data_IF_202853426537
#
_entry.id   IF_202853426537
#
_cell.length_a   1.000
_cell.length_b   1.000
_cell.length_c   1.000
_cell.angle_alpha   90.00
_cell.angle_beta   90.00
_cell.angle_gamma   90.00
#
_symmetry.space_group_name_H-M   'P 1'
#
loop_
_entity.id
_entity.type
_entity.pdbx_description
1 polymer ?
#
# COMPACT_ATOMS: atom_id res chain seq x y z
N UNK A 1 -24.29 -63.56 0.83
CA UNK A 1 -24.64 -62.21 0.97
C UNK A 1 -24.09 -61.37 0.39
N UNK A 2 -25.10 -60.27 -0.07
CA UNK A 2 -24.33 -59.12 -0.80
C UNK A 2 -24.09 -58.03 0.39
N UNK A 3 -22.66 -57.05 0.81
CA UNK A 3 -22.75 -56.03 1.06
C UNK A 3 -21.90 -55.31 0.30
N UNK A 4 -22.52 -53.66 0.40
CA UNK A 4 -22.05 -53.00 -0.99
C UNK A 4 -21.37 -51.98 -0.16
N UNK A 5 -20.22 -51.75 -0.30
CA UNK A 5 -19.11 -50.65 0.08
C UNK A 5 -19.85 -49.22 -1.26
N UNK A 6 -20.14 -48.48 -0.22
CA UNK A 6 -20.58 -47.06 -0.45
C UNK A 6 -19.20 -46.05 -1.06
N UNK A 7 -18.90 -46.10 -1.85
CA UNK A 7 -17.70 -45.42 -2.48
C UNK A 7 -18.04 -43.89 -2.35
N UNK A 8 -17.97 -43.33 -0.97
CA UNK A 8 -18.24 -41.60 -1.09
C UNK A 8 -16.99 -41.12 -2.06
N UNK A 9 -17.42 -40.72 -3.35
CA UNK A 9 -16.68 -39.99 -4.04
C UNK A 9 -16.50 -38.33 -3.83
N UNK A 10 -15.44 -38.12 -3.80
CA UNK A 10 -14.74 -36.67 -2.87
C UNK A 10 -14.96 -36.11 -4.46
N UNK A 11 -15.95 -35.16 -4.54
CA UNK A 11 -15.81 -34.46 -6.11
C UNK A 11 -14.60 -33.42 -6.31
N UNK A 12 -13.94 -33.61 -7.37
CA UNK A 12 -12.64 -32.55 -7.89
C UNK A 12 -13.26 -31.21 -7.65
N UNK A 13 -11.88 -30.71 -7.38
CA UNK A 13 -12.24 -28.70 -7.28
C UNK A 13 -12.79 -28.71 -8.64
N UNK A 14 -12.23 -29.43 -10.10
CA UNK A 14 -12.87 -28.92 -11.33
C UNK A 14 -14.26 -29.15 -11.83
N UNK A 15 -14.79 -30.47 -10.80
CA UNK A 15 -16.18 -30.78 -10.71
C UNK A 15 -17.07 -30.01 -10.15
N UNK A 16 -16.34 -29.25 -9.45
CA UNK A 16 -17.29 -28.05 -8.19
C UNK A 16 -17.35 -26.34 -8.77
N UNK A 17 -16.15 -26.39 -9.80
CA UNK A 17 -16.30 -24.95 -10.52
C UNK A 17 -17.35 -25.35 -11.58
N UNK A 18 -17.20 -26.52 -12.71
CA UNK A 18 -18.10 -26.84 -13.53
C UNK A 18 -19.57 -26.75 -13.13
N UNK A 19 -19.73 -27.07 -11.59
CA UNK A 19 -21.59 -27.34 -11.11
C UNK A 19 -21.62 -25.42 -10.88
N UNK A 20 -20.67 -25.35 -10.21
CA UNK A 20 -21.22 -23.63 -9.87
C UNK A 20 -21.56 -22.65 -11.27
N UNK A 21 -20.51 -23.40 -12.67
CA UNK A 21 -20.48 -22.60 -13.77
C UNK A 21 -21.52 -22.81 -14.41
N UNK A 22 -22.38 -24.37 -14.39
CA UNK A 22 -23.62 -25.03 -14.65
C UNK A 22 -24.51 -24.17 -14.37
N UNK A 23 -24.74 -24.13 -12.55
CA UNK A 23 -25.56 -23.24 -11.94
C UNK A 23 -25.84 -21.64 -12.41
N UNK A 24 -25.04 -21.24 -12.59
CA UNK A 24 -25.03 -19.41 -13.34
C UNK A 24 -25.75 -19.67 -14.31
N UNK A 25 -24.94 -20.46 -15.13
CA UNK A 25 -25.62 -20.42 -16.75
C UNK A 25 -27.16 -20.64 -16.65
N UNK A 26 -27.46 -21.66 -15.19
CA UNK A 26 -28.43 -22.10 -14.97
C UNK A 26 -29.72 -20.82 -14.44
N UNK A 27 -29.14 -19.76 -13.82
CA UNK A 27 -29.88 -18.77 -13.20
C UNK A 27 -29.76 -17.70 -13.92
N UNK A 28 -28.80 -17.62 -15.13
CA UNK A 28 -28.93 -16.28 -16.23
C UNK A 28 -29.91 -16.97 -17.20
N UNK A 29 -30.29 -18.61 -17.27
CA UNK A 29 -31.41 -18.55 -18.44
C UNK A 29 -32.44 -17.82 -17.99
N UNK A 30 -32.92 -17.93 -16.72
CA UNK A 30 -34.08 -18.12 -15.90
C UNK A 30 -34.54 -16.71 -15.88
N UNK A 31 -33.11 -15.60 -15.84
CA UNK A 31 -32.94 -14.21 -15.88
C UNK A 31 -34.05 -13.94 -17.36
N UNK A 32 -33.34 -14.42 -18.32
CA UNK A 32 -33.53 -13.94 -19.55
C UNK A 32 -34.62 -14.57 -19.97
N UNK A 33 -35.37 -15.41 -19.59
CA UNK A 33 -36.83 -16.01 -19.55
C UNK A 33 -37.63 -14.91 -19.04
N UNK A 34 -37.33 -14.51 -17.73
CA UNK A 34 -37.97 -14.03 -17.06
C UNK A 34 -38.41 -12.18 -17.68
N UNK A 35 -37.19 -12.18 -17.92
CA UNK A 35 -36.67 -10.44 -18.70
C UNK A 35 -37.35 -10.58 -20.13
N UNK A 36 -37.42 -11.65 -20.66
CA UNK A 36 -38.67 -11.70 -22.05
C UNK A 36 -39.83 -11.81 -21.93
N UNK A 37 -40.16 -12.29 -20.86
CA UNK A 37 -41.67 -12.15 -20.61
C UNK A 37 -42.10 -11.06 -19.63
N UNK A 38 -41.62 -10.17 -19.48
CA UNK A 38 -41.38 -8.68 -19.04
C UNK A 38 -42.21 -8.32 -20.22
N UNK A 39 -40.71 -7.77 -20.84
CA UNK A 39 -40.57 -6.88 -22.11
C UNK A 39 -42.12 -7.56 -23.17
N UNK A 40 -42.43 -8.89 -23.16
CA UNK A 40 -43.19 -9.02 -24.20
C UNK A 40 -45.06 -8.77 -24.07
N UNK A 41 -44.93 -9.02 -22.46
CA UNK A 41 -45.83 -8.30 -21.52
C UNK A 41 -46.09 -6.76 -21.74
N UNK A 42 -45.29 -6.17 -21.59
CA UNK A 42 -45.12 -4.60 -21.83
C UNK A 42 -45.25 -4.27 -23.41
N UNK A 43 -44.87 -4.67 -24.33
CA UNK A 43 -45.42 -4.92 -25.85
C UNK A 43 -46.95 -5.20 -26.45
N UNK A 44 -47.97 -5.43 -25.27
CA UNK A 44 -48.94 -6.07 -25.43
C UNK A 44 -49.95 -4.68 -24.61
N UNK A 45 -49.36 -4.24 -23.89
CA UNK A 45 -49.63 -2.94 -23.29
C UNK A 45 -49.87 -1.37 -24.12
N UNK A 46 -49.48 -1.69 -25.30
CA UNK A 46 -49.04 -0.71 -26.85
C UNK A 46 -49.49 -0.21 -27.68
N UNK A 47 -50.61 -2.02 -27.98
CA UNK A 47 -51.64 -1.44 -28.71
C UNK A 47 -52.79 -0.96 -29.11
N UNK A 48 -53.29 -0.76 -27.22
CA UNK A 48 -54.68 -0.01 -27.10
C UNK A 48 -54.75 1.34 -26.72
N UNK A 49 -54.43 2.40 -28.21
CA UNK A 49 -54.85 4.06 -27.80
C UNK A 49 -54.29 4.60 -28.60
N UNK A 50 -55.20 4.36 -30.03
CA UNK A 50 -54.60 5.36 -31.15
C UNK A 50 -56.11 5.36 -32.01
N UNK A 51 -57.56 6.00 -31.83
CA UNK A 51 -58.57 6.06 -32.59
C UNK A 51 -59.22 6.58 -31.43
N UNK A 52 -59.50 7.89 -30.75
CA UNK A 52 -61.01 8.28 -31.07
C UNK A 52 -61.21 10.12 -30.47
N UNK A 53 -60.63 10.68 -31.24
CA UNK A 53 -61.68 12.20 -31.58
C UNK A 53 -63.24 11.53 -31.37
N UNK A 54 -63.81 11.75 -30.66
CA UNK A 54 -64.99 12.69 -30.42
C UNK A 54 -65.46 13.13 -28.74
N UNK A 55 -65.48 14.59 -28.95
CA UNK A 55 -66.75 15.12 -28.20
C UNK A 55 -67.54 14.48 -26.94
N UNK A 56 -66.71 15.34 -25.96
CA UNK A 56 -67.95 14.85 -24.74
C UNK A 56 -69.00 15.83 -24.91
N UNK A 57 -70.55 14.96 -24.38
CA UNK A 57 -71.72 15.66 -24.55
C UNK A 57 -72.27 14.76 -23.33
N UNK A 58 -73.23 14.75 -22.55
CA UNK A 58 -74.14 14.97 -21.22
C UNK A 58 -74.85 14.03 -21.46
N UNK A 59 -75.00 13.20 -20.29
CA UNK A 59 -75.99 12.42 -20.31
C UNK A 59 -76.43 10.84 -20.38
N UNK A 60 -76.75 9.98 -19.90
CA UNK A 60 -77.66 9.06 -19.20
C UNK A 60 -77.35 7.78 -18.88
N UNK A 61 -77.87 7.63 -17.65
CA UNK A 61 -77.82 6.10 -16.74
C UNK A 61 -78.15 4.82 -17.83
N UNK A 62 -77.42 3.76 -17.96
CA UNK A 62 -77.70 2.64 -18.22
C UNK A 62 -77.40 1.68 -17.63
N UNK A 63 -77.71 1.00 -16.37
CA UNK A 63 -77.41 -0.29 -15.83
C UNK A 63 -77.87 -1.15 -16.88
N UNK A 64 -76.64 -2.14 -17.56
CA UNK A 64 -76.81 -3.63 -17.89
C UNK A 64 -75.97 -4.25 -17.65
N UNK A 65 -76.57 -5.31 -16.60
CA UNK A 65 -75.63 -6.62 -16.03
C UNK A 65 -75.95 -6.95 -17.25
N UNK A 66 -74.66 -8.15 -17.38
CA UNK A 66 -74.29 -9.61 -18.37
C UNK A 66 -73.52 -10.18 -18.03
N UNK A 67 -73.94 -11.03 -16.82
CA UNK A 67 -72.75 -12.23 -16.70
C UNK A 67 -71.76 -12.73 -18.12
N UNK A 68 -70.89 -12.64 -18.77
CA UNK A 68 -70.36 -13.54 -19.93
C UNK A 68 -68.64 -13.79 -19.14
N UNK A 69 -68.79 -15.09 -18.57
CA UNK A 69 -66.95 -15.78 -18.35
C UNK A 69 -66.98 -15.76 -19.46
N UNK A 70 -65.91 -15.64 -20.25
CA UNK A 70 -64.78 -16.50 -20.90
C UNK A 70 -63.74 -15.59 -21.02
N UNK A 71 -62.36 -16.05 -20.77
CA UNK A 71 -60.75 -16.03 -20.69
C UNK A 71 -60.59 -14.76 -21.91
N UNK A 72 -59.78 -13.63 -21.48
CA UNK A 72 -58.77 -13.36 -21.83
C UNK A 72 -58.03 -12.54 -20.58
N UNK A 73 -56.75 -13.34 -19.96
CA UNK A 73 -56.74 -13.07 -19.14
C UNK A 73 -55.39 -12.39 -19.55
N UNK A 74 -54.94 -10.98 -19.89
CA UNK A 74 -54.02 -10.08 -20.14
C UNK A 74 -53.76 -9.17 -19.22
N UNK A 75 -52.73 -10.13 -18.90
CA UNK A 75 -51.92 -9.26 -17.33
C UNK A 75 -51.54 -8.33 -17.64
N UNK A 76 -51.99 -6.96 -17.18
CA UNK A 76 -51.79 -5.61 -17.04
C UNK A 76 -51.27 -5.52 -15.72
N UNK A 77 -50.12 -5.63 -16.11
CA UNK A 77 -48.48 -5.07 -15.46
C UNK A 77 -48.36 -3.96 -14.71
N UNK A 78 -48.50 -4.09 -13.33
CA UNK A 78 -48.07 -2.65 -13.05
C UNK A 78 -47.20 -2.07 -12.48
N UNK A 79 -47.14 -1.02 -11.98
CA UNK A 79 -46.16 -0.28 -11.74
C UNK A 79 -45.00 -1.21 -10.56
N UNK A 80 -45.98 -1.77 -9.68
CA UNK A 80 -45.46 -2.70 -8.75
C UNK A 80 -45.10 -3.66 -9.17
N UNK A 81 -45.82 -4.80 -9.68
CA UNK A 81 -45.33 -5.70 -10.29
C UNK A 81 -43.82 -5.79 -11.13
N UNK A 82 -43.87 -4.30 -12.00
CA UNK A 82 -42.70 -3.93 -12.74
C UNK A 82 -40.93 -3.87 -11.62
N UNK A 83 -41.65 -3.35 -10.69
CA UNK A 83 -40.74 -2.60 -9.21
C UNK A 83 -40.62 -4.45 -8.50
N UNK A 84 -41.84 -4.94 -8.34
CA UNK A 84 -41.58 -6.47 -7.62
C UNK A 84 -40.15 -7.33 -8.51
N UNK A 85 -40.69 -7.35 -10.43
CA UNK A 85 -39.41 -7.92 -11.18
C UNK A 85 -38.31 -6.98 -11.08
N UNK A 86 -38.05 -6.12 -11.08
CA UNK A 86 -36.71 -5.56 -11.08
C UNK A 86 -35.70 -5.70 -9.68
N UNK A 87 -36.70 -6.22 -8.66
CA UNK A 87 -35.86 -6.46 -7.69
C UNK A 87 -35.92 -7.97 -7.15
N UNK A 88 -36.45 -8.78 -8.03
CA UNK A 88 -36.55 -10.10 -8.20
C UNK A 88 -35.09 -10.27 -9.17
N UNK A 89 -34.78 -9.53 -10.35
CA UNK A 89 -33.83 -9.89 -10.99
C UNK A 89 -32.48 -9.30 -10.66
N UNK A 90 -32.65 -8.41 -9.65
CA UNK A 90 -31.52 -7.75 -8.65
C UNK A 90 -31.05 -8.94 -7.89
N UNK A 91 -32.11 -9.61 -6.82
CA UNK A 91 -32.02 -10.85 -6.40
C UNK A 91 -30.63 -11.97 -6.81
N UNK A 92 -31.62 -12.24 -8.40
CA UNK A 92 -30.70 -13.54 -8.93
C UNK A 92 -29.91 -12.77 -9.63
N UNK A 93 -29.19 -11.84 -10.23
CA UNK A 93 -27.67 -11.17 -10.35
C UNK A 93 -27.32 -11.37 -8.93
N UNK A 94 -27.54 -11.38 -7.71
CA UNK A 94 -26.85 -11.58 -6.77
C UNK A 94 -26.31 -13.04 -6.31
N UNK A 95 -27.84 -14.23 -7.10
CA UNK A 95 -27.09 -15.57 -6.87
C UNK A 95 -26.22 -16.00 -7.79
N UNK A 96 -26.51 -15.37 -8.94
CA UNK A 96 -25.30 -15.80 -10.02
C UNK A 96 -24.32 -15.61 -9.40
N UNK A 97 -23.79 -14.02 -8.90
CA UNK A 97 -22.62 -13.70 -8.59
C UNK A 97 -22.26 -14.77 -7.61
N UNK A 98 -22.59 -15.24 -6.47
CA UNK A 98 -22.75 -16.06 -5.64
C UNK A 98 -22.24 -17.34 -5.31
N UNK A 99 -22.89 -18.21 -6.76
CA UNK A 99 -22.61 -19.15 -7.64
C UNK A 99 -21.79 -18.71 -8.01
N UNK A 100 -20.21 -17.96 -8.62
CA UNK A 100 -19.53 -18.26 -9.67
C UNK A 100 -18.39 -17.54 -8.31
N UNK A 101 -18.83 -17.28 -7.06
CA UNK A 101 -18.19 -17.17 -5.81
C UNK A 101 -18.02 -18.21 -5.16
N UNK A 102 -18.57 -19.38 -5.05
CA UNK A 102 -18.83 -20.05 -4.14
C UNK A 102 -17.87 -20.86 -4.15
N UNK A 103 -17.07 -21.38 -5.39
CA UNK A 103 -16.13 -22.09 -5.68
C UNK A 103 -14.62 -21.44 -5.22
N UNK A 104 -14.90 -20.31 -4.79
CA UNK A 104 -13.50 -19.56 -3.87
C UNK A 104 -14.10 -19.51 -2.07
N UNK A 105 -15.27 -20.04 -1.83
CA UNK A 105 -15.26 -19.95 -0.15
C UNK A 105 -15.39 -21.57 0.49
N UNK A 106 -14.43 -21.85 0.38
CA UNK A 106 -13.98 -23.16 0.86
C UNK A 106 -13.14 -22.68 2.00
N UNK A 107 -14.31 -23.03 3.08
CA UNK A 107 -13.37 -22.46 4.58
C UNK A 107 -14.63 -22.32 5.44
N UNK A 108 -15.55 -23.00 5.33
CA UNK A 108 -16.46 -23.15 6.61
C UNK A 108 -17.24 -24.70 6.63
N UNK A 109 -16.84 -25.16 7.61
CA UNK A 109 -16.93 -26.39 8.27
C UNK A 109 -16.49 -26.77 9.58
N UNK A 110 -16.64 -26.26 10.66
CA UNK A 110 -16.33 -26.73 12.15
C UNK A 110 -17.37 -26.24 13.08
N UNK A 111 -18.51 -25.99 12.92
CA UNK A 111 -18.96 -25.80 14.52
C UNK A 111 -18.56 -27.26 15.15
N UNK A 112 -17.94 -27.06 16.37
CA UNK A 112 -17.19 -28.82 17.49
C UNK A 112 -15.82 -29.20 17.54
N UNK A 113 -15.62 -28.32 18.18
CA UNK A 113 -14.87 -28.66 19.20
C UNK A 113 -13.47 -29.96 19.17
N UNK A 114 -12.32 -29.08 19.57
CA UNK A 114 -11.16 -29.52 20.36
C UNK A 114 -9.89 -28.88 19.99
N UNK A 115 -9.06 -28.96 21.29
CA UNK A 115 -7.34 -27.79 21.74
C UNK A 115 -6.81 -28.82 20.75
N UNK A 116 -5.65 -28.37 20.85
CA UNK A 116 -4.41 -28.60 20.33
C UNK A 116 -4.22 -30.41 19.37
N UNK A 117 -3.96 -29.57 18.04
CA UNK A 117 -2.75 -30.03 17.41
C UNK A 117 -2.44 -29.29 16.64
N UNK A 118 -0.72 -28.85 16.35
CA UNK A 118 -0.14 -28.39 15.01
C UNK A 118 -0.03 -29.25 13.85
N UNK A 119 -0.85 -28.62 12.62
CA UNK A 119 -0.27 -29.26 11.03
C UNK A 119 -0.73 -28.44 10.08
N UNK A 120 0.44 -27.47 9.93
CA UNK A 120 0.36 -27.30 8.39
C UNK A 120 -0.06 -27.22 7.45
N UNK A 121 -1.23 -26.57 7.31
CA UNK A 121 -1.79 -26.62 5.40
C UNK A 121 -1.84 -25.51 5.60
N UNK A 122 -1.47 -25.44 3.63
CA UNK A 122 -1.41 -24.09 3.06
C UNK A 122 -2.87 -23.58 2.76
N UNK A 123 -3.51 -22.80 3.07
CA UNK A 123 -4.88 -21.69 3.07
C UNK A 123 -3.92 -20.77 2.77
N UNK A 124 -4.52 -20.06 1.92
CA UNK A 124 -4.24 -18.71 1.50
C UNK A 124 -4.43 -17.70 2.61
N UNK A 125 -3.36 -16.87 3.22
CA UNK A 125 -3.86 -16.21 4.34
C UNK A 125 -3.83 -15.34 4.10
N UNK A 126 -5.56 -14.89 4.73
CA UNK A 126 -5.81 -13.45 4.72
C UNK A 126 -5.13 -12.45 4.77
N UNK A 127 -5.52 -11.44 5.27
CA UNK A 127 -4.41 -9.82 5.15
C UNK A 127 -3.75 -10.04 7.11
N UNK A 128 -3.07 -10.67 7.24
CA UNK A 128 -2.56 -10.86 8.35
C UNK A 128 -1.76 -9.66 8.95
N UNK A 129 -1.47 -9.59 10.24
CA UNK A 129 -0.88 -8.68 11.19
C UNK A 129 0.04 -9.38 11.50
N UNK A 130 1.38 -8.59 11.22
CA UNK A 130 2.78 -9.30 11.34
C UNK A 130 3.48 -8.75 12.90
N UNK A 131 3.11 -9.09 13.46
CA UNK A 131 3.17 -8.93 15.05
C UNK A 131 4.39 -10.09 15.85
N UNK A 132 5.69 -9.38 15.43
CA UNK A 132 6.79 -9.68 16.11
C UNK A 132 7.13 -9.14 17.39
N UNK A 133 7.08 -9.98 18.62
CA UNK A 133 7.20 -10.04 19.92
C UNK A 133 8.22 -10.58 20.35
N UNK A 134 9.31 -9.67 19.95
CA UNK A 134 11.17 -10.74 20.96
C UNK A 134 11.07 -9.36 21.97
N UNK A 135 12.29 -9.97 22.74
CA UNK A 135 13.28 -8.78 23.67
C UNK A 135 13.86 -7.77 23.00
N UNK A 136 13.39 -7.05 23.04
CA UNK A 136 14.45 -5.58 22.50
C UNK A 136 15.94 -5.37 22.67
N UNK A 137 16.48 -5.28 21.99
CA UNK A 137 17.90 -5.33 22.46
C UNK A 137 18.49 -4.17 21.63
N UNK A 138 18.52 -3.14 22.37
CA UNK A 138 18.92 -1.69 22.12
C UNK A 138 20.29 -1.30 22.60
N UNK A 139 21.00 -0.39 21.73
CA UNK A 139 22.41 0.31 21.58
C UNK A 139 22.26 2.05 22.55
N UNK A 140 22.80 2.49 23.29
CA UNK A 140 22.69 4.03 23.69
C UNK A 140 24.19 4.53 22.68
N UNK A 141 23.63 5.62 21.98
CA UNK A 141 24.31 6.56 21.26
C UNK A 141 24.99 7.37 22.06
N UNK A 142 26.24 6.98 22.18
CA UNK A 142 27.14 8.44 22.97
C UNK A 142 28.37 9.08 21.98
N UNK A 143 28.02 9.72 21.26
CA UNK A 143 28.72 10.06 20.68
C UNK A 143 29.89 10.99 20.86
N UNK A 144 31.22 10.77 20.43
CA UNK A 144 32.34 11.54 20.95
C UNK A 144 31.79 13.15 20.28
N UNK A 145 31.95 13.89 21.18
CA UNK A 145 32.00 15.65 20.63
C UNK A 145 32.77 15.56 19.23
N UNK A 146 33.74 15.49 18.92
CA UNK A 146 35.02 15.75 17.95
C UNK A 146 35.12 14.52 17.44
N UNK A 147 34.14 13.47 16.53
CA UNK A 147 33.80 12.38 16.10
C UNK A 147 32.74 12.27 15.02
N UNK A 148 33.20 12.38 14.03
CA UNK A 148 32.19 12.11 12.46
C UNK A 148 31.88 10.82 12.19
N UNK A 149 30.51 10.91 11.78
CA UNK A 149 30.68 9.88 10.86
C UNK A 149 29.61 10.60 9.39
N UNK A 150 30.45 11.03 8.10
CA UNK A 150 29.59 11.60 7.17
C UNK A 150 29.04 10.38 6.50
N UNK A 151 27.44 10.00 6.08
CA UNK A 151 26.68 8.96 5.27
C UNK A 151 26.87 9.62 3.93
N UNK A 152 26.75 8.35 3.10
CA UNK A 152 26.99 8.48 1.91
C UNK A 152 25.70 7.18 1.39
N UNK A 153 24.59 7.84 0.76
CA UNK A 153 23.28 7.24 0.66
C UNK A 153 23.12 7.47 -1.02
N UNK A 154 23.40 6.54 -2.42
CA UNK A 154 23.23 6.86 -3.57
C UNK A 154 22.32 6.21 -4.24
N UNK A 155 21.79 4.86 -3.38
CA UNK A 155 21.13 3.67 -4.48
C UNK A 155 19.64 4.36 -3.85
N UNK A 156 19.26 4.09 -5.42
CA UNK A 156 17.62 3.88 -5.24
C UNK A 156 16.93 5.79 -5.25
N UNK A 157 15.25 4.58 -4.46
CA UNK A 157 14.67 6.38 -4.52
C UNK A 157 14.50 6.45 -2.67
N UNK A 158 14.08 7.74 -2.33
CA UNK A 158 13.52 8.07 -1.24
C UNK A 158 13.38 6.66 -0.21
N UNK A 159 12.60 5.41 -0.14
CA UNK A 159 12.66 4.68 0.99
C UNK A 159 14.07 4.13 1.16
N UNK A 160 14.99 3.47 0.15
CA UNK A 160 16.19 3.42 -0.16
C UNK A 160 17.45 4.27 0.49
N UNK A 161 16.67 5.57 0.64
CA UNK A 161 17.73 6.26 1.13
C UNK A 161 17.49 6.54 2.55
N UNK A 162 16.41 6.38 3.04
CA UNK A 162 15.66 6.20 4.47
C UNK A 162 16.24 4.94 5.09
N UNK A 163 16.40 3.60 4.53
CA UNK A 163 16.89 2.49 5.25
C UNK A 163 18.15 2.59 4.99
N UNK A 164 18.59 3.57 3.93
CA UNK A 164 20.39 3.57 3.86
C UNK A 164 20.93 4.34 5.35
N UNK A 165 20.37 5.81 5.52
CA UNK A 165 20.11 6.16 6.44
C UNK A 165 20.08 5.96 8.02
N UNK A 166 19.12 5.24 8.41
CA UNK A 166 18.96 4.02 9.54
C UNK A 166 20.32 3.36 9.79
N UNK A 167 20.68 2.97 9.25
CA UNK A 167 21.75 2.25 8.99
C UNK A 167 22.70 2.61 9.43
N UNK A 168 23.10 4.07 8.55
CA UNK A 168 24.32 4.91 9.06
C UNK A 168 23.97 5.16 10.42
N UNK A 169 22.86 5.48 10.97
CA UNK A 169 22.70 5.93 12.37
C UNK A 169 22.50 4.59 13.48
N UNK A 170 22.47 3.59 12.93
CA UNK A 170 23.13 2.30 13.63
C UNK A 170 25.20 2.41 13.63
N UNK A 171 25.66 2.65 12.44
CA UNK A 171 27.00 2.44 12.37
C UNK A 171 27.29 3.61 13.22
N UNK A 172 26.51 4.93 12.98
CA UNK A 172 27.26 6.07 13.85
C UNK A 172 27.19 5.89 16.01
N UNK A 173 25.96 5.15 15.69
CA UNK A 173 25.57 4.76 17.33
C UNK A 173 26.89 3.60 17.98
N UNK A 174 27.29 2.42 17.41
CA UNK A 174 28.38 1.84 17.43
C UNK A 174 29.55 2.22 17.67
N UNK A 175 30.07 3.47 16.63
CA UNK A 175 31.19 4.17 16.37
C UNK A 175 31.53 4.97 17.35
N UNK A 176 30.33 5.76 17.89
CA UNK A 176 30.04 6.48 18.99
C UNK A 176 30.62 7.99 18.42
N UNK A 177 29.63 8.07 17.24
CA UNK A 177 30.33 9.40 15.96
C UNK A 177 28.63 10.17 15.99
N UNK A 178 29.00 11.55 16.22
CA UNK A 178 28.19 12.22 15.36
C UNK A 178 27.73 11.69 14.01
N UNK A 179 26.44 12.21 13.36
CA UNK A 179 26.17 11.41 12.11
C UNK A 179 25.92 12.89 11.29
N UNK A 180 27.26 13.17 10.55
CA UNK A 180 26.62 13.96 9.68
C UNK A 180 25.55 13.78 8.34
N UNK A 181 24.31 14.99 8.34
CA UNK A 181 24.00 14.61 6.76
C UNK A 181 24.53 15.02 5.64
N UNK A 182 24.29 14.63 4.84
CA UNK A 182 25.11 14.80 3.67
C UNK A 182 24.55 16.18 3.04
N UNK A 183 25.11 17.04 2.09
CA UNK A 183 24.19 18.26 1.50
C UNK A 183 23.24 17.79 0.37
N UNK A 184 22.45 18.37 0.26
CA UNK A 184 21.15 18.56 -0.79
C UNK A 184 21.92 18.76 -2.58
N UNK A 185 22.85 19.03 -2.35
CA UNK A 185 23.76 19.47 -3.60
C UNK A 185 24.08 18.16 -4.10
N UNK A 186 24.73 17.17 -2.92
CA UNK A 186 25.48 15.65 -3.21
C UNK A 186 24.42 14.35 -3.23
N UNK A 187 23.72 14.42 -2.35
CA UNK A 187 22.46 13.46 -2.02
C UNK A 187 20.83 13.66 -1.81
N UNK A 188 20.01 13.08 -1.31
CA UNK A 188 18.77 13.61 -0.81
C UNK A 188 18.90 14.73 0.06
N UNK A 189 17.89 15.40 -0.07
CA UNK A 189 17.15 16.43 0.75
C UNK A 189 16.90 16.20 1.93
N UNK A 190 17.74 15.39 3.07
CA UNK A 190 17.27 15.30 4.30
C UNK A 190 16.92 16.34 5.17
N UNK A 191 17.69 17.13 5.62
CA UNK A 191 17.32 18.52 6.06
C UNK A 191 15.88 19.25 5.66
N UNK A 192 15.23 18.90 4.95
CA UNK A 192 13.93 19.42 4.03
C UNK A 192 13.07 18.65 4.37
N UNK A 193 13.30 17.09 4.61
CA UNK A 193 12.15 16.56 4.74
C UNK A 193 11.92 15.58 5.94
N UNK A 194 13.10 15.66 7.02
CA UNK A 194 12.89 14.84 7.92
C UNK A 194 13.06 16.11 8.88
N UNK A 195 12.75 15.79 9.96
CA UNK A 195 12.91 16.54 11.65
C UNK A 195 14.11 16.59 12.30
N UNK A 196 15.50 17.00 12.36
CA UNK A 196 16.76 16.68 12.63
C UNK A 196 16.56 17.12 14.51
N UNK A 197 15.99 18.05 14.35
CA UNK A 197 15.72 18.03 15.84
C UNK A 197 15.02 18.27 16.67
N UNK A 198 13.87 17.42 15.48
CA UNK A 198 13.13 15.78 16.66
C UNK A 198 14.21 14.75 17.18
N UNK A 199 14.79 14.21 16.27
CA UNK A 199 15.92 13.28 16.31
C UNK A 199 16.77 13.45 18.10
N UNK A 200 17.02 14.70 17.28
CA UNK A 200 18.26 15.11 18.33
C UNK A 200 17.45 15.24 19.37
N UNK A 201 16.27 15.83 20.14
CA UNK A 201 15.61 15.79 21.47
C UNK A 201 15.24 14.29 21.77
N UNK A 202 14.71 13.73 20.71
CA UNK A 202 14.66 11.90 21.25
C UNK A 202 15.96 11.12 21.71
N UNK A 203 16.74 11.34 21.65
CA UNK A 203 18.28 11.16 22.12
C UNK A 203 18.54 12.42 23.60
N UNK A 204 17.75 13.12 23.82
CA UNK A 204 18.46 14.47 24.70
C UNK A 204 20.04 14.82 24.31
N UNK A 205 20.27 14.69 23.49
CA UNK A 205 21.78 15.27 23.11
C UNK A 205 21.73 14.87 21.63
N UNK A 206 22.94 15.77 21.34
CA UNK A 206 23.44 15.93 19.51
C UNK A 206 23.79 14.90 19.30
N UNK A 207 23.23 13.99 18.59
CA UNK A 207 23.66 12.81 17.73
C UNK A 207 23.67 12.74 16.26
N UNK A 208 23.14 13.88 15.35
CA UNK A 208 22.84 13.98 13.86
C UNK A 208 22.96 15.80 13.73
N UNK A 209 24.00 16.17 12.95
CA UNK A 209 24.02 17.10 12.45
C UNK A 209 23.75 17.43 10.76
N UNK A 210 23.12 18.78 10.38
CA UNK A 210 23.57 18.86 9.02
C UNK A 210 24.34 19.29 8.59
N UNK A 211 25.15 19.38 6.99
CA UNK A 211 25.97 19.39 6.64
C UNK A 211 26.64 20.63 6.58
N UNK A 212 25.69 22.00 6.64
CA UNK A 212 26.19 23.33 6.81
C UNK A 212 26.34 23.32 7.93
N UNK A 213 25.78 22.85 9.59
CA UNK A 213 26.63 22.91 10.52
C UNK A 213 28.01 22.07 10.84
N UNK A 214 27.91 21.07 9.84
CA UNK A 214 29.51 20.47 9.85
C UNK A 214 30.62 21.35 9.59
N UNK A 215 30.06 22.04 8.26
CA UNK A 215 30.39 23.13 7.60
C UNK A 215 31.37 24.35 8.54
N UNK A 216 30.34 24.50 9.30
CA UNK A 216 30.36 25.77 10.17
C UNK A 216 31.31 25.63 11.57
N UNK A 217 31.45 24.14 11.81
CA UNK A 217 31.92 23.68 12.83
C UNK A 217 33.64 23.05 12.43
N UNK A 218 33.59 22.66 10.73
CA UNK A 218 35.11 22.66 10.30
C UNK A 218 35.82 23.50 9.88
N UNK A 219 35.05 24.68 9.46
CA UNK A 219 35.78 25.66 8.80
C UNK A 219 36.46 25.19 7.61
N UNK A 220 37.89 26.15 7.72
CA UNK A 220 38.68 25.61 6.67
C UNK A 220 38.92 24.09 6.41
N UNK A 221 38.76 23.21 7.71
CA UNK A 221 39.54 21.86 7.61
C UNK A 221 38.02 20.79 7.44
N UNK A 222 37.80 21.25 6.17
CA UNK A 222 36.58 20.35 5.42
C UNK A 222 37.34 18.94 4.60
N UNK A 223 37.61 18.06 5.04
CA UNK A 223 38.55 16.72 5.19
C UNK A 223 37.52 15.47 5.90
N UNK A 224 37.60 14.82 4.70
CA UNK A 224 37.33 13.11 5.16
C UNK A 224 38.59 12.72 5.03
N UNK A 225 38.85 12.07 6.57
CA UNK A 225 39.87 11.30 7.56
C UNK A 225 40.19 10.44 6.26
N UNK A 226 39.22 8.96 6.49
CA UNK A 226 39.19 7.88 5.61
C UNK A 226 37.67 7.92 5.05
N UNK A 227 37.90 6.86 4.26
CA UNK A 227 36.64 6.73 2.95
C UNK A 227 36.50 4.99 3.16
N UNK A 228 35.66 4.48 3.91
CA UNK A 228 35.58 3.16 4.13
C UNK A 228 34.43 2.62 3.52
N UNK A 229 34.24 1.63 2.18
CA UNK A 229 33.41 1.39 0.99
C UNK A 229 32.89 0.02 1.68
N UNK A 230 32.07 0.04 2.57
CA UNK A 230 30.73 -1.63 2.83
C UNK A 230 31.10 -2.07 1.82
N UNK A 231 30.28 -1.83 0.50
CA UNK A 231 30.16 -2.19 -0.37
C UNK A 231 31.66 -2.06 -2.00
N UNK A 232 32.29 -2.76 -2.63
CA UNK A 232 33.01 -2.54 -2.88
C UNK A 232 32.55 -2.89 -4.46
N UNK A 233 31.74 -3.78 -4.83
CA UNK A 233 31.46 -4.30 -6.27
C UNK A 233 29.72 -4.39 -6.53
N UNK A 234 29.48 -3.57 -7.32
CA UNK A 234 30.35 -3.41 -8.73
C UNK A 234 30.71 -1.98 -9.11
N UNK A 235 30.29 -1.14 -7.82
CA UNK A 235 30.94 0.19 -8.07
C UNK A 235 31.82 0.40 -6.58
N UNK A 236 32.62 0.72 -5.81
CA UNK A 236 33.02 1.13 -4.37
C UNK A 236 32.49 1.95 -3.65
N UNK A 237 31.46 2.12 -3.09
CA UNK A 237 30.99 2.89 -2.32
C UNK A 237 29.81 3.59 -2.71
N UNK A 238 29.45 2.91 -4.17
CA UNK A 238 28.28 3.64 -5.08
C UNK A 238 28.38 5.24 -5.48
N UNK A 239 30.18 5.40 -5.25
CA UNK A 239 30.55 6.68 -5.41
C UNK A 239 31.25 6.46 -7.08
N UNK A 240 30.91 7.14 -7.97
CA UNK A 240 31.73 7.35 -9.25
C UNK A 240 32.39 8.91 -9.41
N UNK A 241 33.00 9.11 -10.28
CA UNK A 241 33.57 10.40 -10.67
C UNK A 241 32.27 11.58 -10.62
N UNK A 242 31.46 11.67 -11.05
CA UNK A 242 30.66 12.97 -10.87
C UNK A 242 30.28 12.90 -9.47
N UNK A 243 30.09 11.98 -8.39
CA UNK A 243 29.99 12.00 -7.18
C UNK A 243 31.13 12.64 -6.41
N UNK A 244 32.33 12.27 -6.76
CA UNK A 244 33.52 12.22 -5.96
C UNK A 244 33.63 13.85 -6.75
N UNK A 245 33.47 14.41 -7.77
CA UNK A 245 33.44 15.84 -8.47
C UNK A 245 32.47 16.75 -7.32
N UNK A 246 31.18 16.31 -6.90
CA UNK A 246 30.21 17.19 -5.98
C UNK A 246 30.84 17.18 -5.00
N UNK A 247 31.39 16.44 -4.39
CA UNK A 247 31.77 15.60 -2.81
C UNK A 247 33.10 17.10 -2.86
N UNK A 248 33.92 16.91 -4.10
CA UNK A 248 34.79 17.94 -4.43
C UNK A 248 34.30 19.41 -4.12
N UNK A 249 33.41 20.04 -5.16
CA UNK A 249 33.04 21.30 -5.16
C UNK A 249 32.12 21.85 -3.81
N UNK A 250 31.84 20.86 -2.94
CA UNK A 250 31.37 21.24 -1.18
C UNK A 250 32.39 22.02 -0.63
N UNK A 251 33.65 21.59 -1.21
CA UNK A 251 34.52 22.19 -0.31
C UNK A 251 35.35 20.86 0.61
N UNK A 252 35.19 19.74 0.30
CA UNK A 252 35.49 18.47 1.31
C UNK A 252 36.40 18.25 0.31
N UNK A 253 37.76 17.80 1.15
CA UNK A 253 39.12 16.77 0.82
C UNK A 253 38.73 15.28 0.82
N UNK A 254 38.73 14.46 -0.26
CA UNK A 254 37.91 13.12 -0.29
C UNK A 254 39.22 12.23 -0.01
N UNK A 255 39.74 11.41 0.25
CA UNK A 255 41.02 10.19 0.70
C UNK A 255 40.70 9.42 -0.49
N UNK A 256 41.39 8.55 -0.52
CA UNK A 256 41.17 7.55 -1.77
C UNK A 256 39.90 6.60 -0.61
N UNK A 257 38.94 5.83 -1.58
CA UNK A 257 38.19 5.20 -1.43
C UNK A 257 39.32 3.56 -0.63
N UNK A 258 38.75 3.37 0.51
CA UNK A 258 39.67 1.86 1.13
C UNK A 258 38.06 0.54 0.91
N UNK A 259 38.27 -0.57 0.17
CA UNK A 259 37.11 -1.56 0.59
C UNK A 259 37.42 -2.45 2.25
N UNK A 260 36.20 -2.11 2.76
CA UNK A 260 36.07 -2.66 3.54
C UNK A 260 36.04 -4.25 3.95
N UNK A 261 35.93 -4.66 2.75
CA UNK A 261 35.68 -6.35 2.30
C UNK A 261 35.30 -6.66 0.44
N UNK A 262 35.32 -7.08 0.03
CA UNK A 262 35.15 -7.60 -1.33
C UNK A 262 33.98 -8.01 -1.17
N UNK A 263 33.01 -6.92 -1.45
CA UNK A 263 31.41 -7.32 -1.48
C UNK A 263 30.54 -7.14 -2.59
N UNK A 264 29.63 -8.05 -3.13
CA UNK A 264 28.78 -7.31 -4.03
C UNK A 264 27.51 -7.47 -3.60
N UNK A 265 26.87 -6.24 -4.20
CA UNK A 265 25.46 -6.20 -3.82
C UNK A 265 24.66 -7.54 -4.46
N UNK A 266 24.86 -7.87 -5.15
CA UNK A 266 24.12 -9.73 -5.85
C UNK A 266 24.31 -10.46 -4.46
N UNK A 267 25.25 -10.68 -4.29
CA UNK A 267 25.43 -11.79 -3.39
C UNK A 267 25.97 -10.80 -1.51
N UNK A 268 24.86 -9.64 -1.10
CA UNK A 268 25.49 -9.60 0.35
C UNK A 268 25.86 -10.46 1.26
N UNK A 269 27.00 -10.57 1.85
CA UNK A 269 27.11 -11.52 3.10
C UNK A 269 26.80 -11.05 4.53
N UNK A 270 26.07 -11.50 5.39
CA UNK A 270 25.65 -11.65 6.78
C UNK A 270 26.73 -11.34 7.54
N UNK A 271 26.92 -9.91 7.85
CA UNK A 271 27.89 -9.31 9.30
C UNK A 271 27.27 -8.84 10.30
N UNK A 272 28.32 -9.15 11.22
CA UNK A 272 28.19 -8.86 13.13
C UNK A 272 28.34 -7.41 13.24
N UNK A 273 27.91 -7.33 14.23
CA UNK A 273 28.22 -5.88 15.20
C UNK A 273 30.05 -6.05 15.08
N UNK A 274 30.48 -7.23 15.27
CA UNK A 274 32.50 -7.39 15.51
C UNK A 274 32.83 -7.13 14.56
N UNK A 275 32.20 -7.42 12.91
CA UNK A 275 32.91 -7.48 12.01
C UNK A 275 32.80 -5.93 11.79
N UNK A 276 32.06 -4.92 12.31
CA UNK A 276 31.53 -3.71 11.62
C UNK A 276 32.84 -2.99 12.69
N UNK A 277 32.70 -3.35 14.15
CA UNK A 277 33.36 -2.89 15.13
C UNK A 277 35.18 -3.06 14.78
N UNK A 278 35.44 -4.04 13.93
CA UNK A 278 36.65 -4.59 13.55
C UNK A 278 37.44 -3.76 12.45
N UNK A 279 36.23 -3.50 11.29
CA UNK A 279 36.58 -2.60 10.29
C UNK A 279 36.60 -1.39 9.98
N UNK A 280 35.31 -0.37 10.77
CA UNK A 280 35.41 0.68 10.87
C UNK A 280 35.68 1.30 12.26
N UNK A 281 36.06 0.64 13.02
CA UNK A 281 36.40 1.43 14.48
C UNK A 281 37.92 2.12 13.90
N UNK A 282 37.63 3.55 14.16
CA UNK A 282 38.97 4.57 13.87
C UNK A 282 39.22 5.51 14.97
N UNK A 283 40.36 5.91 15.19
CA UNK A 283 40.42 7.51 15.81
C UNK A 283 40.14 8.64 15.26
N UNK A 284 40.35 8.60 14.10
CA UNK A 284 40.08 9.61 13.16
C UNK A 284 39.20 10.28 13.34
N UNK A 285 39.28 11.61 12.75
CA UNK A 285 37.70 12.97 13.22
C UNK A 285 36.62 12.64 12.51
N UNK A 286 37.24 12.75 11.26
CA UNK A 286 35.86 12.18 9.91
C UNK A 286 36.18 11.14 9.10
N UNK A 287 34.94 10.19 9.58
CA UNK A 287 35.21 8.89 9.28
C UNK A 287 33.65 9.13 8.13
N UNK A 288 33.84 8.57 6.74
CA UNK A 288 33.02 8.52 5.54
C UNK A 288 32.69 7.00 5.50
N UNK A 289 31.68 5.74 5.06
CA UNK A 289 31.10 5.28 5.37
C UNK A 289 30.06 5.22 3.88
N UNK A 290 30.44 4.56 2.41
CA UNK A 290 29.42 4.82 1.62
C UNK A 290 28.48 4.07 1.80
N UNK A 291 27.71 3.84 0.83
CA UNK A 291 26.39 3.41 0.51
C UNK A 291 26.12 2.06 1.73
N UNK A 292 25.16 2.30 2.40
CA UNK A 292 24.46 1.17 3.71
C UNK A 292 23.33 0.51 3.11
N UNK A 293 22.90 1.02 1.78
CA UNK A 293 21.35 0.45 1.28
C UNK A 293 21.51 -1.25 1.92
N UNK A 294 22.75 -1.75 1.04
CA UNK A 294 22.92 -3.25 0.79
C UNK A 294 23.58 -3.82 1.50
N UNK A 295 23.92 -2.97 2.54
CA UNK A 295 24.32 -3.39 3.58
C UNK A 295 23.48 -4.91 4.48
N UNK A 296 24.32 -6.31 4.68
CA UNK A 296 23.19 -6.74 5.51
C UNK A 296 24.18 -7.65 6.63
N UNK A 297 23.50 -6.42 7.62
CA UNK A 297 24.48 -6.13 9.31
C UNK A 297 23.07 -6.79 10.18
N UNK A 298 23.43 -7.96 11.04
CA UNK A 298 22.28 -7.76 12.45
C UNK A 298 21.02 -7.80 11.83
N UNK A 299 20.63 -8.17 11.07
CA UNK A 299 19.43 -8.01 10.24
C UNK A 299 18.27 -7.86 10.93
N UNK A 300 17.55 -8.98 11.76
CA UNK A 300 16.52 -8.90 12.51
C UNK A 300 16.77 -7.92 13.81
N UNK A 301 17.98 -7.71 14.25
CA UNK A 301 18.01 -6.29 15.34
C UNK A 301 17.50 -5.15 14.72
N UNK A 302 18.27 -4.83 13.85
CA UNK A 302 18.29 -3.53 12.59
C UNK A 302 16.62 -3.32 12.58
N UNK A 303 15.96 -4.48 11.96
CA UNK A 303 14.74 -4.42 11.46
C UNK A 303 13.51 -4.72 13.03
N UNK A 304 13.87 -4.58 13.86
CA UNK A 304 13.03 -4.82 15.10
C UNK A 304 11.99 -3.67 15.44
N UNK A 305 10.80 -3.86 15.49
CA UNK A 305 9.73 -2.60 15.76
C UNK A 305 10.45 -2.22 16.77
N UNK A 306 10.54 -0.98 16.62
CA UNK A 306 10.88 0.42 17.35
C UNK A 306 12.46 0.72 17.41
N UNK A 307 13.25 -0.45 16.10
CA UNK A 307 14.67 -0.08 16.09
C UNK A 307 15.58 0.06 16.87
N UNK A 308 17.12 -0.59 16.46
CA UNK A 308 17.59 -0.93 17.09
C UNK A 308 18.46 -0.08 18.10
N UNK A 309 17.98 1.60 17.99
CA UNK A 309 18.38 2.74 18.97
C UNK A 309 17.58 3.02 20.44
N UNK A 310 18.35 3.02 21.41
CA UNK A 310 17.90 3.08 22.75
C UNK A 310 17.55 4.89 22.75
N UNK A 311 16.35 5.11 22.61
CA UNK A 311 15.75 7.24 22.98
C UNK A 311 13.98 6.99 23.28
N UNK A 312 13.79 7.97 23.60
CA UNK A 312 12.45 8.49 24.65
C UNK A 312 11.25 8.89 23.63
N UNK A 313 11.35 8.72 22.66
CA UNK A 313 10.70 9.00 21.36
C UNK A 313 9.62 7.76 21.24
N UNK A 314 8.26 7.66 20.72
CA UNK A 314 7.76 6.88 20.07
C UNK A 314 8.13 6.85 18.47
N UNK A 315 8.42 7.31 17.91
CA UNK A 315 8.87 7.82 16.11
C UNK A 315 10.09 8.83 16.44
N UNK A 316 11.16 7.32 15.66
CA UNK A 316 12.28 8.56 15.83
C UNK A 316 12.62 9.45 14.55
N UNK A 317 12.53 8.78 13.38
CA UNK A 317 12.64 9.69 12.32
C UNK A 317 10.90 10.08 12.13
N UNK A 318 10.72 11.72 12.13
CA UNK A 318 9.50 12.15 11.47
C UNK A 318 9.72 12.96 10.49
N UNK A 319 8.51 13.04 9.55
CA UNK A 319 8.80 13.76 8.30
C UNK A 319 8.73 15.51 9.47
N UNK A 320 9.66 16.49 8.37
CA UNK A 320 9.66 18.14 8.62
C UNK A 320 7.90 18.90 9.33
N UNK A 321 8.38 19.39 9.85
CA UNK A 321 6.80 20.25 10.13
C UNK A 321 6.25 21.00 9.53
N UNK A 322 6.93 20.95 8.18
CA UNK A 322 5.86 21.93 6.92
C UNK A 322 5.30 20.75 6.60
N UNK A 323 6.07 19.43 6.02
CA UNK A 323 4.66 18.37 5.61
C UNK A 323 3.99 17.81 6.70
N UNK A 324 4.05 17.97 8.29
CA UNK A 324 3.31 17.28 9.05
C UNK A 324 2.25 17.98 8.76
N UNK A 325 2.19 19.68 8.67
CA UNK A 325 1.38 20.30 8.62
C UNK A 325 0.32 19.86 7.79
N UNK A 326 1.41 20.21 6.58
CA UNK A 326 0.39 20.13 5.03
C UNK A 326 -0.29 18.57 4.92
N UNK A 327 0.02 17.47 5.49
CA UNK A 327 -0.73 16.31 5.49
C UNK A 327 -2.24 16.50 7.06
N UNK A 328 -1.98 17.54 8.25
CA UNK A 328 -3.03 17.50 8.30
C UNK A 328 -3.60 18.19 7.74
N UNK A 329 -3.18 19.39 7.41
CA UNK A 329 -4.40 20.04 6.23
C UNK A 329 -5.39 19.55 5.28
N UNK A 330 -4.29 18.63 4.74
CA UNK A 330 -4.87 17.79 3.52
C UNK A 330 -5.92 16.34 4.34
N UNK A 331 -5.19 15.83 5.14
CA UNK A 331 -6.89 15.42 6.03
C UNK A 331 -7.86 16.13 6.32
N UNK A 332 -7.95 17.08 7.08
CA UNK A 332 -8.67 18.11 7.24
C UNK A 332 -9.64 18.45 5.72
N UNK A 333 -9.23 18.80 4.82
CA UNK A 333 -9.89 19.05 4.03
C UNK A 333 -10.60 17.91 2.68
N UNK A 334 -9.83 16.35 3.20
CA UNK A 334 -10.36 15.87 2.23
C UNK A 334 -10.64 14.83 2.94
N UNK A 335 -10.52 13.82 3.97
CA UNK A 335 -10.40 12.58 4.36
C UNK A 335 -11.22 12.83 5.75
N UNK A 336 -11.04 13.66 6.73
CA UNK A 336 -11.93 13.49 8.06
C UNK A 336 -10.96 12.82 9.22
N UNK A 337 -11.92 12.57 10.30
CA UNK A 337 -11.19 12.11 11.34
C UNK A 337 -10.94 10.41 10.98
N UNK A 338 -11.90 9.77 10.21
CA UNK A 338 -11.75 8.05 9.51
C UNK A 338 -11.63 8.21 8.88
N UNK A 339 -10.11 7.52 8.46
CA UNK A 339 -10.25 7.10 7.22
C UNK A 339 -9.32 5.63 7.14
N UNK A 340 -9.22 5.03 5.88
CA UNK A 340 -7.87 4.15 5.66
C UNK A 340 -6.67 4.56 5.25
N UNK A 341 -5.57 4.64 5.43
CA UNK A 341 -4.64 4.92 4.53
C UNK A 341 -3.79 3.94 3.71
N UNK A 342 -3.69 3.67 2.47
CA UNK A 342 -3.06 2.42 1.78
C UNK A 342 -2.22 3.38 0.88
N UNK A 343 -1.51 2.58 0.69
CA UNK A 343 -0.07 2.47 -0.42
C UNK A 343 0.08 1.40 -1.35
N UNK A 344 -0.90 1.25 -2.89
CA UNK A 344 -0.53 0.80 -3.58
C UNK A 344 0.47 0.69 -4.67
N UNK A 345 1.60 -0.28 -4.42
CA UNK A 345 2.83 0.21 -5.78
C UNK A 345 2.39 -0.89 -6.96
N UNK A 346 2.25 -0.18 -7.74
CA UNK A 346 2.27 -0.77 -9.03
C UNK A 346 3.54 -0.91 -10.43
N UNK A 347 3.13 0.35 -11.03
CA UNK A 347 4.09 0.42 -12.13
C UNK A 347 5.34 -0.66 -12.45
N UNK A 348 6.70 -0.11 -12.24
CA UNK A 348 8.27 -0.59 -12.40
C UNK A 348 8.13 -1.84 -11.78
N UNK A 349 7.42 -2.01 -10.35
CA UNK A 349 6.79 -2.89 -9.23
C UNK A 349 6.46 -4.63 -10.22
N UNK A 350 5.59 -4.10 -10.65
CA UNK A 350 5.47 -5.80 -11.59
C UNK A 350 6.64 -6.94 -11.77
N UNK A 351 7.51 -5.81 -12.77
CA UNK A 351 8.73 -6.51 -12.88
C UNK A 351 9.80 -7.53 -11.82
N UNK A 352 9.79 -6.70 -10.71
CA UNK A 352 9.88 -7.14 -9.38
C UNK A 352 9.82 -8.18 -8.56
N UNK A 353 8.32 -7.71 -8.81
CA UNK A 353 7.55 -9.27 -8.17
C UNK A 353 7.60 -10.70 -9.35
N UNK A 354 7.78 -10.70 -10.29
CA UNK A 354 7.46 -11.66 -11.52
C UNK A 354 8.49 -12.64 -11.23
N UNK A 355 9.78 -12.14 -10.74
CA UNK A 355 11.09 -12.82 -10.27
C UNK A 355 11.19 -13.41 -9.03
N UNK A 356 9.91 -13.65 -8.18
CA UNK A 356 10.00 -14.12 -6.56
C UNK A 356 8.89 -15.34 -6.91
N UNK A 357 9.05 -16.42 -6.08
CA UNK A 357 8.39 -17.13 -5.90
C UNK A 357 7.33 -17.33 -5.86
N UNK A 358 6.82 -16.15 -4.54
CA UNK A 358 5.64 -16.13 -4.17
C UNK A 358 5.01 -14.48 -4.97
N UNK A 359 3.81 -14.34 -6.01
CA UNK A 359 4.06 -13.41 -6.18
C UNK A 359 3.50 -12.24 -5.51
N UNK A 360 4.62 -10.82 -5.00
CA UNK A 360 3.81 -9.73 -4.06
C UNK A 360 3.03 -8.51 -5.10
N UNK A 361 2.87 -8.95 -6.33
CA UNK A 361 1.61 -8.12 -7.03
C UNK A 361 0.69 -8.79 -7.17
N UNK A 362 -0.57 -8.03 -6.51
CA UNK A 362 -1.96 -8.35 -6.80
C UNK A 362 -2.81 -7.77 -8.19
N UNK A 363 -3.90 -8.63 -8.33
CA UNK A 363 -4.46 -8.31 -9.78
C UNK A 363 -5.56 -6.92 -8.87
N UNK A 364 -5.63 -6.10 -9.85
CA UNK A 364 -6.55 -4.65 -9.60
C UNK A 364 -8.23 -5.59 -8.71
N UNK A 365 -8.74 -6.60 -9.16
CA UNK A 365 -9.90 -6.99 -8.70
C UNK A 365 -9.74 -7.46 -6.90
N UNK A 366 -8.67 -8.20 -7.29
CA UNK A 366 -8.27 -9.29 -5.76
C UNK A 366 -7.41 -8.13 -4.99
N UNK A 367 -7.31 -6.95 -5.54
CA UNK A 367 -6.72 -5.83 -4.56
C UNK A 367 -8.15 -4.90 -3.94
N UNK A 368 -9.21 -4.76 -4.72
CA UNK A 368 -10.35 -4.17 -4.50
C UNK A 368 -11.22 -5.06 -3.39
N UNK A 369 -10.70 -6.47 -3.30
CA UNK A 369 -11.59 -7.46 -2.48
C UNK A 369 -11.15 -6.85 -1.31
N UNK A 370 -9.84 -7.14 -1.14
CA UNK A 370 -9.19 -7.71 0.76
C UNK A 370 -9.36 -5.76 0.87
N UNK A 371 -8.85 -4.16 0.01
CA UNK A 371 -9.42 -3.78 0.65
C UNK A 371 -11.01 -2.92 0.90
N UNK A 372 -11.56 -3.37 0.04
CA UNK A 372 -13.63 -3.43 0.37
C UNK A 372 -13.71 -4.26 1.55
N UNK A 373 -12.91 -5.36 2.37
CA UNK A 373 -13.23 -6.23 3.38
C UNK A 373 -12.62 -5.61 4.91
N UNK A 374 -11.52 -4.53 4.58
CA UNK A 374 -10.87 -4.14 5.08
C UNK A 374 -11.51 -2.60 5.94
N UNK A 375 -12.28 -1.95 4.52
CA UNK A 375 -13.48 -0.97 5.00
C UNK A 375 -14.06 -1.14 5.47
N UNK A 376 -15.00 -2.47 5.09
CA UNK A 376 -16.05 -2.70 5.89
C UNK A 376 -15.72 -3.13 7.48
N UNK A 377 -14.85 -3.75 7.70
CA UNK A 377 -14.18 -3.86 9.17
C UNK A 377 -13.83 -2.85 9.86
N UNK A 378 -13.01 -1.95 9.15
CA UNK A 378 -12.88 -0.40 9.87
C UNK A 378 -14.05 0.30 10.17
N UNK A 379 -14.89 0.19 9.31
CA UNK A 379 -15.77 1.19 9.37
C UNK A 379 -16.12 2.87 8.56
N UNK A 380 -14.77 2.40 7.29
CA UNK A 380 -14.13 3.76 7.19
C UNK A 380 -15.54 3.85 6.10
N UNK A 381 -15.39 5.32 5.88
CA UNK A 381 -16.34 6.06 4.65
C UNK A 381 -15.26 6.51 3.86
N UNK A 382 -14.28 6.38 3.71
CA UNK A 382 -12.97 7.29 2.81
C UNK A 382 -11.88 6.17 3.09
N UNK A 383 -10.90 5.74 2.03
CA UNK A 383 -9.23 5.34 1.91
C UNK A 383 -8.86 6.82 0.82
N UNK A 384 -7.74 6.92 1.68
CA UNK A 384 -6.64 7.85 0.95
C UNK A 384 -5.19 6.69 0.29
N UNK A 385 -5.15 7.20 -1.22
CA UNK A 385 -4.52 6.47 -1.47
C UNK A 385 -3.24 7.21 -2.22
N UNK A 386 -1.96 6.10 -1.72
CA UNK A 386 -1.00 6.76 -2.57
C UNK A 386 0.02 5.59 -3.45
N UNK A 387 0.04 5.64 -4.40
CA UNK A 387 0.12 5.11 -5.47
C UNK A 387 0.82 5.68 -6.73
N UNK A 388 1.71 5.03 -7.46
CA UNK A 388 2.29 5.27 -8.38
C UNK A 388 1.59 4.64 -9.74
N UNK A 389 0.49 3.78 -9.53
CA UNK A 389 -0.34 3.55 -10.71
C UNK A 389 -1.06 4.13 -11.84
N UNK A 390 -0.74 3.93 -12.93
CA UNK A 390 -1.73 4.77 -13.86
C UNK A 390 -3.01 4.88 -13.87
N UNK A 391 -3.47 6.08 -14.18
CA UNK A 391 -4.61 6.25 -14.44
C UNK A 391 -5.49 5.07 -14.12
N UNK A 392 -5.68 4.59 -15.67
CA UNK A 392 -6.19 3.74 -15.91
C UNK A 392 -6.60 2.12 -14.91
N UNK A 393 -5.18 2.35 -14.15
CA UNK A 393 -5.47 1.47 -12.99
C UNK A 393 -5.96 1.88 -11.55
N UNK A 394 -5.66 3.11 -11.50
CA UNK A 394 -6.94 3.76 -10.42
C UNK A 394 -8.18 3.51 -10.56
N UNK A 395 -8.61 4.19 -11.84
CA UNK A 395 -10.03 4.06 -12.14
C UNK A 395 -10.75 2.29 -11.66
N UNK A 396 -10.15 1.57 -12.48
CA UNK A 396 -10.79 -0.08 -12.22
C UNK A 396 -10.48 0.12 -11.19
N UNK A 397 -9.83 0.21 -10.09
CA UNK A 397 -9.31 -0.11 -9.07
C UNK A 397 -11.09 0.96 -8.16
N UNK A 398 -11.16 1.82 -8.45
CA UNK A 398 -11.97 2.59 -7.84
C UNK A 398 -13.52 2.21 -7.96
N UNK A 399 -13.81 1.81 -9.45
CA UNK A 399 -14.80 0.80 -9.60
C UNK A 399 -15.21 -0.58 -9.01
N UNK A 400 -14.60 -0.98 -8.87
CA UNK A 400 -14.45 -2.04 -8.19
C UNK A 400 -14.20 -2.22 -6.51
N UNK A 401 -13.76 -0.77 -5.71
CA UNK A 401 -14.37 -1.08 -4.49
C UNK A 401 -15.43 -0.66 -4.21
N UNK A 402 -15.87 -1.36 -3.84
CA UNK A 402 -17.81 -1.18 -3.32
C UNK A 402 -18.24 -1.44 -2.52
N UNK A 403 -18.64 -1.13 -1.59
CA UNK A 403 -19.31 -1.54 0.14
C UNK A 403 -21.20 -1.79 0.07
N UNK A 404 -21.59 -2.88 -0.10
CA UNK A 404 -23.34 -2.64 -0.16
C UNK A 404 -23.46 -1.63 -1.49
N UNK A 405 -23.26 -1.92 -2.42
CA UNK A 405 -23.67 -1.67 -3.39
C UNK A 405 -23.23 -0.31 -3.51
N UNK A 406 -22.47 0.56 -2.80
CA UNK A 406 -21.77 2.19 -2.66
C UNK A 406 -20.72 2.08 -3.07
N UNK A 407 -19.73 3.09 -3.71
CA UNK A 407 -18.15 3.48 -4.25
C UNK A 407 -17.76 3.50 -2.59
N UNK A 408 -16.60 3.26 -2.35
CA UNK A 408 -16.06 3.92 -1.08
C UNK A 408 -15.10 5.01 -1.99
N UNK A 409 -15.28 6.20 -1.44
CA UNK A 409 -14.13 7.22 -2.17
C UNK A 409 -12.49 6.99 -1.45
N UNK A 410 -11.93 7.20 -2.87
CA UNK A 410 -10.27 6.75 -3.22
C UNK A 410 -10.03 8.46 -3.15
N UNK A 411 -9.51 8.67 -2.14
CA UNK A 411 -8.88 10.09 -2.28
C UNK A 411 -7.45 10.04 -2.56
N UNK A 412 -7.17 10.18 -3.74
CA UNK A 412 -5.66 11.09 -4.36
C UNK A 412 -4.92 12.37 -4.00
N UNK A 413 -4.42 12.43 -3.45
CA UNK A 413 -3.58 13.82 -3.59
C UNK A 413 -3.54 14.04 -5.45
N UNK A 414 -4.29 15.41 -4.80
CA UNK A 414 -4.88 16.22 -6.59
C UNK A 414 -3.26 16.67 -6.87
N UNK A 415 -3.37 16.94 -8.13
CA UNK A 415 -2.45 17.68 -9.09
C UNK A 415 -2.76 19.11 -8.23
N UNK A 416 -1.57 19.90 -8.37
CA UNK A 416 -1.49 21.28 -7.94
C UNK A 416 -2.19 21.83 -8.79
N UNK A 417 -3.07 23.22 -7.46
CA UNK A 417 -3.59 23.68 -8.17
C UNK A 417 -3.82 24.98 -7.50
N UNK A 418 -2.95 26.59 -7.97
CA UNK A 418 -2.79 27.37 -7.60
C UNK A 418 -4.21 27.78 -6.20
N UNK A 419 -5.47 27.46 -6.50
CA UNK A 419 -6.48 28.22 -5.44
C UNK A 419 -6.50 27.31 -4.41
N UNK A 420 -5.98 26.30 -4.28
CA UNK A 420 -5.86 25.05 -2.78
C UNK A 420 -4.92 25.78 -2.14
N UNK A 421 -5.51 25.90 -0.78
CA UNK A 421 -4.09 26.54 0.36
C UNK A 421 -3.66 25.55 0.85
N UNK A 422 -4.54 24.23 0.74
CA UNK A 422 -3.74 23.29 2.05
C UNK A 422 -2.26 22.57 1.72
N UNK A 423 -1.62 22.74 0.66
CA UNK A 423 -0.53 22.30 0.05
C UNK A 423 0.19 23.92 -0.19
N UNK A 424 0.12 25.21 0.06
CA UNK A 424 0.94 26.01 -0.43
C UNK A 424 2.20 26.65 0.47
N UNK A 425 2.50 25.35 2.26
CA UNK A 425 3.31 25.33 2.37
C UNK A 425 4.76 24.67 1.75
N UNK A 426 4.52 23.90 1.34
CA UNK A 426 5.34 22.49 0.38
C UNK A 426 5.59 23.57 -0.64
N UNK A 427 4.67 24.18 -1.69
CA UNK A 427 5.56 24.92 -2.86
C UNK A 427 5.99 26.41 -2.54
N UNK A 428 5.65 26.77 -1.09
CA UNK A 428 6.66 28.29 -0.82
C UNK A 428 8.35 27.72 -0.16
N UNK A 429 8.29 26.66 -0.40
CA UNK A 429 9.47 26.00 0.17
C UNK A 429 10.22 25.38 -0.45
N UNK A 430 10.14 25.01 -2.13
CA UNK A 430 10.02 24.18 -2.95
C UNK A 430 10.13 22.65 -2.58
N UNK A 431 9.43 22.36 -1.88
CA UNK A 431 9.52 20.61 -1.39
C UNK A 431 8.24 19.41 -2.20
N UNK A 432 7.55 20.47 -3.02
CA UNK A 432 6.29 19.86 -4.15
C UNK A 432 6.86 18.64 -4.97
N UNK A 433 7.86 19.04 -5.61
CA UNK A 433 8.44 18.67 -7.17
C UNK A 433 9.65 17.49 -7.04
N UNK A 434 9.99 17.21 -5.71
CA UNK A 434 11.03 15.32 -5.44
C UNK A 434 9.88 14.55 -6.70
N UNK A 435 10.59 14.40 -7.90
CA UNK A 435 10.20 13.26 -8.85
C UNK A 435 10.49 11.86 -7.68
N UNK A 436 11.44 11.54 -6.99
CA UNK A 436 11.72 10.38 -6.61
C UNK A 436 10.76 9.47 -5.31
#
# INVERSE_FOLDING_TARGET
MFTSVSTIKIDSPSDRMREAELRALYLLREQQFELFNVWNGSLSDSRFNLNDTEVLNVNSTVKLNSTVENVDHLLKMTIEDFRSVVLKQIRLNKEIQQALLSTHRVGNLSEMVNDNVDSRFVGYSGCKKVDQMGEKKTIEWKPKSNKYLFAICLSGQMSNHLICLEKHMFFAALLNRILVLPSSKFDFQYDRVLDIDHINQCFGRKVVISFEEFSQIKKKNMRIDRFICYVSLPQPCYVDEDHAKRLKALGLSIPKLEPAWVEDVKEPKNRTVKDVMEKFSSNDEVLAIGDLFYADVEKEWITQPGGPLSHKCKTLIEPSRLIMVTAQRFIQTFLGKNFIALHFRRHGFLKFCNVKTQSCFFPIPQAANCITRVAERANTPVIYLSTDAAESETDLHQSLTMLNGRPIPLVKRPARNSAEKWDALLYRHNIEGDSQ
#
